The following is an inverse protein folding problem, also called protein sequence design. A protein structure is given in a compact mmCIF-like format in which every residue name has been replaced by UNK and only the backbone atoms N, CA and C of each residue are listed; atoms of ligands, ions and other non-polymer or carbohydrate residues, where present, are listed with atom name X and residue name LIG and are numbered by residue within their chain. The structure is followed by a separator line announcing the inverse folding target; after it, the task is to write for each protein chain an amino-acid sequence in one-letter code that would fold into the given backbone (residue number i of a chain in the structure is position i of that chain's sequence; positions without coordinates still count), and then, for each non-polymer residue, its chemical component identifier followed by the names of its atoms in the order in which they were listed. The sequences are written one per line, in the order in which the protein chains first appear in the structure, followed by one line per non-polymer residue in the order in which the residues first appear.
data_IF_443907619637
#
_entry.id   IF_443907619637
#
_cell.length_a   1.000
_cell.length_b   1.000
_cell.length_c   1.000
_cell.angle_alpha   90.00
_cell.angle_beta   90.00
_cell.angle_gamma   90.00
#
_symmetry.space_group_name_H-M   'P 1'
#
loop_
_entity.id
_entity.type
_entity.pdbx_description
1 polymer ?
#
# COMPACT_ATOMS: atom_id res chain seq x y z
N UNK A 1 0.80 6.40 5.11
CA UNK A 1 -0.22 5.46 5.95
C UNK A 1 0.01 5.38 7.66
N UNK A 2 -0.96 5.39 8.55
CA UNK A 2 -0.33 5.64 9.95
C UNK A 2 0.64 4.41 10.10
N UNK A 3 1.76 4.87 10.77
CA UNK A 3 2.87 3.99 10.55
C UNK A 3 2.67 2.74 12.03
N UNK A 4 2.00 2.67 13.12
CA UNK A 4 2.12 1.93 14.21
C UNK A 4 0.81 1.34 13.96
N UNK A 5 -0.51 1.72 13.10
CA UNK A 5 -1.66 0.95 13.07
C UNK A 5 -1.25 0.06 11.60
N UNK A 6 -0.81 0.37 11.09
CA UNK A 6 0.15 -0.62 9.75
C UNK A 6 0.55 -1.49 10.36
N UNK A 7 1.82 -1.60 11.01
CA UNK A 7 2.17 -2.52 11.89
C UNK A 7 1.16 -3.28 12.87
N UNK A 8 0.59 -2.68 13.18
CA UNK A 8 -0.24 -3.59 14.50
C UNK A 8 -1.16 -4.02 13.62
N UNK A 9 -1.95 -4.18 12.27
CA UNK A 9 -2.21 -5.61 11.57
C UNK A 9 -1.72 -6.11 10.75
N UNK A 10 -0.32 -5.54 10.51
CA UNK A 10 0.70 -6.86 9.45
C UNK A 10 1.47 -7.35 10.32
N UNK A 11 1.40 -7.42 11.89
CA UNK A 11 2.38 -7.96 12.84
C UNK A 11 2.02 -9.59 12.98
N UNK A 12 0.68 -9.82 12.67
CA UNK A 12 0.03 -11.20 12.40
C UNK A 12 0.91 -11.88 11.25
N UNK A 13 0.89 -11.44 10.32
CA UNK A 13 2.33 -12.42 9.51
C UNK A 13 3.18 -12.46 9.42
N UNK A 14 3.78 -11.10 9.99
CA UNK A 14 4.92 -11.26 10.24
C UNK A 14 5.50 -12.07 11.71
N UNK A 15 5.00 -11.98 12.66
CA UNK A 15 5.30 -12.58 13.67
C UNK A 15 4.97 -14.18 13.14
N UNK A 16 3.89 -14.46 12.91
CA UNK A 16 3.15 -15.97 12.41
C UNK A 16 4.18 -16.39 11.32
N UNK A 17 5.13 -15.94 10.22
CA UNK A 17 5.57 -16.37 9.18
C UNK A 17 7.21 -16.54 9.15
N UNK A 18 7.71 -15.28 10.06
CA UNK A 18 8.89 -14.87 10.31
C UNK A 18 9.64 -14.89 12.02
N UNK A 19 8.99 -15.18 12.63
CA UNK A 19 9.16 -14.83 13.99
C UNK A 19 9.86 -13.81 14.50
N UNK A 20 10.14 -12.82 15.68
CA UNK A 20 10.76 -11.93 16.05
C UNK A 20 11.37 -10.98 15.21
N UNK A 21 12.41 -11.92 15.38
CA UNK A 21 14.02 -11.44 14.66
C UNK A 21 13.70 -11.30 13.12
N UNK A 22 12.59 -12.76 13.01
CA UNK A 22 12.78 -11.97 10.96
C UNK A 22 11.62 -10.71 10.75
N UNK A 23 10.84 -10.48 11.60
CA UNK A 23 9.80 -9.40 11.55
C UNK A 23 10.60 -8.20 11.87
N UNK A 24 12.18 -7.93 12.45
CA UNK A 24 12.82 -6.71 12.73
C UNK A 24 13.70 -6.62 11.16
N UNK A 25 14.41 -7.70 11.19
CA UNK A 25 15.01 -7.52 9.63
C UNK A 25 14.57 -7.48 8.40
N UNK A 26 13.41 -8.49 8.13
CA UNK A 26 12.62 -8.74 6.58
C UNK A 26 11.94 -6.86 7.03
N UNK A 27 11.88 -6.09 7.72
CA UNK A 27 10.95 -4.96 7.55
C UNK A 27 11.80 -3.92 7.31
N UNK A 28 13.41 -4.00 8.09
CA UNK A 28 14.77 -3.13 7.19
C UNK A 28 15.10 -3.27 5.96
N UNK A 29 15.09 -4.31 5.55
CA UNK A 29 15.51 -5.14 4.33
C UNK A 29 14.71 -4.30 3.61
N UNK A 30 13.04 -4.94 3.56
CA UNK A 30 12.12 -4.75 2.51
C UNK A 30 12.16 -2.89 2.44
N UNK A 31 12.07 -2.31 3.63
CA UNK A 31 12.46 -0.62 3.50
C UNK A 31 13.43 -0.39 2.46
N UNK A 32 14.71 -0.95 2.79
CA UNK A 32 16.38 -1.01 1.99
C UNK A 32 15.65 -1.07 0.82
N UNK A 33 14.88 -1.97 -0.11
CA UNK A 33 14.59 -2.51 -1.22
C UNK A 33 13.69 -1.84 -1.76
N UNK A 34 12.94 -0.99 -0.99
CA UNK A 34 11.63 0.01 -1.75
C UNK A 34 12.59 1.56 -2.03
N UNK A 35 13.70 1.75 -1.45
CA UNK A 35 14.34 2.98 -1.33
C UNK A 35 14.58 3.17 -3.27
N UNK A 36 15.21 2.34 -3.95
CA UNK A 36 15.24 2.45 -5.50
C UNK A 36 14.22 2.62 -6.03
N UNK A 37 13.16 2.05 -5.64
CA UNK A 37 11.53 2.19 -5.97
C UNK A 37 11.33 3.56 -6.34
N UNK A 38 10.95 4.00 -5.01
CA UNK A 38 11.13 5.49 -4.61
C UNK A 38 11.35 6.35 -5.42
N UNK A 39 13.00 5.97 -4.96
CA UNK A 39 13.66 6.79 -6.05
C UNK A 39 13.41 7.39 -7.13
N UNK A 40 13.19 5.93 -8.61
CA UNK A 40 12.84 5.68 -9.32
C UNK A 40 11.49 6.15 -10.00
N UNK A 41 10.81 6.29 -8.84
CA UNK A 41 9.26 6.65 -8.93
C UNK A 41 8.97 8.35 -8.61
N UNK A 42 10.06 8.87 -8.38
CA UNK A 42 10.50 10.40 -8.03
C UNK A 42 11.04 11.05 -9.15
N UNK A 43 12.02 10.01 -9.94
CA UNK A 43 12.44 10.27 -10.98
C UNK A 43 11.59 10.73 -12.00
N UNK A 44 10.34 9.71 -12.07
CA UNK A 44 9.36 9.51 -13.40
C UNK A 44 8.06 10.86 -12.95
N UNK A 45 8.39 11.00 -11.44
CA UNK A 45 7.09 12.33 -10.98
C UNK A 45 7.61 13.86 -11.35
N UNK A 46 8.87 13.67 -11.08
CA UNK A 46 9.61 14.68 -11.61
C UNK A 46 9.72 15.22 -12.81
N UNK A 47 9.75 14.30 -13.99
CA UNK A 47 9.88 14.41 -15.23
C UNK A 47 8.49 14.85 -16.14
N UNK A 48 7.39 14.39 -15.44
CA UNK A 48 6.46 13.68 -16.00
C UNK A 48 4.67 14.23 -14.63
N UNK A 49 4.95 15.30 -13.92
CA UNK A 49 4.28 15.77 -12.63
C UNK A 49 2.69 15.43 -13.29
N UNK A 50 1.97 14.53 -12.94
CA UNK A 50 0.72 14.21 -13.78
C UNK A 50 0.07 13.57 -12.61
N UNK A 51 -1.70 13.92 -12.24
CA UNK A 51 -2.72 13.32 -11.34
C UNK A 51 -2.69 11.88 -11.63
N UNK A 52 -2.84 11.71 -12.95
CA UNK A 52 -2.95 10.19 -13.10
C UNK A 52 -1.19 9.54 -13.33
N UNK A 53 -0.50 9.89 -12.29
CA UNK A 53 1.38 9.33 -12.84
C UNK A 53 1.50 8.01 -13.24
N UNK A 54 0.94 6.97 -13.01
CA UNK A 54 1.47 5.67 -13.03
C UNK A 54 0.64 5.40 -14.56
N UNK A 55 -0.48 4.99 -14.82
CA UNK A 55 -1.05 5.16 -15.97
C UNK A 55 -0.39 6.26 -17.05
N UNK A 56 -0.40 7.08 -17.19
CA UNK A 56 0.31 8.00 -17.74
C UNK A 56 1.78 7.77 -18.13
N UNK A 57 2.65 7.02 -16.95
CA UNK A 57 3.82 6.92 -17.39
C UNK A 57 3.86 5.68 -17.88
N UNK A 58 3.41 4.25 -17.46
CA UNK A 58 3.09 3.54 -18.49
C UNK A 58 3.06 3.79 -19.55
N UNK A 59 1.89 4.36 -20.04
CA UNK A 59 1.99 4.99 -21.40
C UNK A 59 2.82 5.55 -21.75
N UNK A 60 3.73 6.36 -21.78
CA UNK A 60 4.96 7.04 -22.07
C UNK A 60 6.04 5.81 -22.69
N UNK A 61 6.35 4.96 -21.58
CA UNK A 61 7.32 3.84 -21.76
C UNK A 61 6.76 2.64 -22.30
N UNK A 62 5.77 2.90 -22.88
CA UNK A 62 5.36 1.23 -23.49
C UNK A 62 5.36 1.88 -25.16
N UNK A 63 5.87 1.02 -25.92
CA UNK A 63 5.66 0.93 -27.49
C UNK A 63 4.40 1.05 -28.26
N UNK A 64 4.00 1.62 -29.24
CA UNK A 64 2.87 2.40 -29.36
C UNK A 64 1.86 0.83 -29.89
N UNK A 65 2.06 -0.23 -30.17
CA UNK A 65 1.73 -1.15 -30.83
C UNK A 65 0.69 -1.70 -29.18
N UNK A 66 1.38 -1.75 -28.03
CA UNK A 66 0.71 -2.51 -26.88
C UNK A 66 0.53 -1.02 -26.04
N UNK A 67 0.43 0.22 -25.50
CA UNK A 67 0.43 1.49 -24.91
C UNK A 67 -0.99 1.40 -24.79
N UNK A 68 -1.68 1.20 -25.29
CA UNK A 68 -3.62 1.59 -25.02
C UNK A 68 -3.67 0.02 -23.91
N UNK A 69 -3.27 -1.44 -24.44
CA UNK A 69 -3.80 -2.28 -23.41
C UNK A 69 -2.89 -2.18 -22.18
N UNK A 70 -1.59 -1.92 -21.85
CA UNK A 70 -0.16 -1.54 -21.26
C UNK A 70 -1.14 -0.33 -20.42
N UNK A 71 -1.59 0.45 -20.42
CA UNK A 71 -1.76 2.00 -19.90
C UNK A 71 -3.30 1.53 -19.25
N UNK A 72 -3.87 0.89 -19.72
CA UNK A 72 -5.50 0.66 -19.58
C UNK A 72 -5.25 0.24 -18.24
N UNK A 73 -4.87 -0.71 -18.32
CA UNK A 73 -4.38 -2.44 -17.55
C UNK A 73 -3.60 -1.98 -16.12
N UNK A 74 -2.63 -0.91 -16.29
CA UNK A 74 -1.89 -0.47 -15.62
C UNK A 74 -3.08 0.60 -14.66
N UNK A 75 -3.88 1.35 -15.36
CA UNK A 75 -4.76 2.22 -14.63
C UNK A 75 -6.08 1.82 -13.97
N UNK A 76 -6.39 0.55 -14.86
CA UNK A 76 -7.32 -0.22 -14.15
C UNK A 76 -7.30 -0.81 -12.52
N UNK A 77 -5.63 -1.64 -12.52
CA UNK A 77 -4.97 -2.51 -11.83
C UNK A 77 -4.36 -1.58 -10.66
N UNK A 78 -4.15 -0.02 -11.02
CA UNK A 78 -4.22 1.24 -10.02
C UNK A 78 -5.52 1.54 -9.25
N UNK A 79 -6.26 1.74 -9.92
CA UNK A 79 -7.76 2.04 -9.49
C UNK A 79 -8.42 0.72 -8.88
N UNK A 80 -7.95 -0.30 -9.02
CA UNK A 80 -8.48 -1.83 -8.39
C UNK A 80 -7.74 -1.36 -6.74
N UNK A 81 -6.18 -1.46 -7.40
CA UNK A 81 -5.21 -1.10 -6.16
C UNK A 81 -5.43 -0.63 -4.72
N UNK A 82 -6.44 0.70 -4.93
CA UNK A 82 -6.48 1.67 -4.00
C UNK A 82 -7.83 1.13 -3.30
N UNK A 83 -9.08 0.56 -4.18
CA UNK A 83 -10.34 0.49 -3.50
C UNK A 83 -9.68 -1.17 -2.62
N UNK A 84 -9.37 -2.15 -3.28
CA UNK A 84 -8.40 -3.41 -2.60
C UNK A 84 -7.48 -3.08 -1.77
N UNK A 85 -6.98 -1.85 -1.04
CA UNK A 85 -6.38 -1.69 0.14
C UNK A 85 -7.04 -1.31 1.09
N UNK A 86 -8.20 -0.65 0.73
CA UNK A 86 -9.24 -0.11 1.51
C UNK A 86 -10.31 -1.52 2.48
N UNK A 87 -10.64 -1.92 1.53
CA UNK A 87 -11.09 -3.51 2.17
C UNK A 87 -10.14 -4.55 2.70
N UNK A 88 -8.67 -4.28 2.60
CA UNK A 88 -7.57 -5.41 3.05
C UNK A 88 -7.65 -4.73 5.01
N UNK A 89 -7.41 -3.65 5.32
CA UNK A 89 -7.19 -2.77 6.54
C UNK A 89 -7.87 -3.57 7.51
N UNK A 90 -9.49 -3.61 6.55
CA UNK A 90 -10.52 -4.61 7.72
C UNK A 90 -10.68 -5.62 7.81
N UNK A 91 -9.46 -6.56 6.90
CA UNK A 91 -9.57 -8.31 7.23
C UNK A 91 -8.13 -8.78 7.35
N UNK A 92 -7.30 -7.88 7.53
CA UNK A 92 -5.53 -8.20 8.00
C UNK A 92 -5.86 -8.19 9.62
N UNK A 93 -7.17 -8.41 10.55
CA UNK A 93 -7.28 -8.28 11.40
C UNK A 93 -8.18 -10.00 11.65
N UNK A 94 -8.66 -10.72 10.64
CA UNK A 94 -9.62 -11.56 10.69
C UNK A 94 -8.53 -12.93 10.26
N UNK A 95 -7.20 -12.80 9.49
CA UNK A 95 -6.39 -14.22 9.44
C UNK A 95 -5.73 -14.87 10.13
N UNK A 96 -5.88 -14.17 11.46
CA UNK A 96 -5.30 -15.21 12.95
C UNK A 96 -5.63 -16.89 12.74
N UNK A 97 -6.76 -17.61 11.93
CA UNK A 97 -7.16 -18.61 12.01
C UNK A 97 -6.34 -19.59 10.92
N UNK A 98 -5.43 -19.36 9.98
CA UNK A 98 -4.50 -19.59 8.92
C UNK A 98 -3.50 -20.40 9.08
N UNK A 99 -2.59 -19.49 10.47
CA UNK A 99 -1.50 -19.75 11.01
C UNK A 99 -1.42 -21.22 11.70
N UNK A 100 -2.41 -21.12 12.53
CA UNK A 100 -2.47 -22.92 13.17
C UNK A 100 -2.22 -24.03 12.54
N UNK A 101 -2.34 -23.74 10.85
CA UNK A 101 -2.07 -25.75 10.34
C UNK A 101 -0.30 -25.02 9.90
N UNK A 102 0.28 -24.27 9.79
CA UNK A 102 1.67 -24.35 9.85
C UNK A 102 2.72 -24.79 11.10
N UNK A 103 2.14 -24.76 12.10
CA UNK A 103 2.77 -24.67 13.39
C UNK A 103 3.25 -26.54 13.36
N UNK A 104 2.13 -27.13 12.71
CA UNK A 104 1.77 -28.58 12.73
C UNK A 104 3.25 -29.61 11.67
N UNK A 105 3.86 -28.49 10.53
CA UNK A 105 4.33 -29.15 9.38
C UNK A 105 5.62 -28.36 9.33
N UNK A 106 6.63 -29.53 9.60
CA UNK A 106 8.01 -29.11 9.50
C UNK A 106 8.13 -28.98 7.88
N UNK A 107 8.27 -27.30 7.75
CA UNK A 107 8.94 -26.76 6.61
C UNK A 107 10.34 -26.73 6.60
N UNK A 108 11.40 -27.84 5.78
CA UNK A 108 12.64 -27.33 6.22
C UNK A 108 13.01 -26.13 5.40
N UNK A 109 12.31 -25.30 4.92
CA UNK A 109 12.66 -23.98 4.07
C UNK A 109 12.95 -22.95 4.49
N UNK A 110 13.52 -22.66 5.81
CA UNK A 110 13.75 -20.86 6.16
C UNK A 110 13.34 -19.90 5.13
N UNK A 111 13.99 -20.29 3.42
CA UNK A 111 14.17 -19.05 2.77
C UNK A 111 12.58 -18.71 2.12
N UNK A 112 12.01 -19.40 2.00
CA UNK A 112 10.35 -19.36 1.64
C UNK A 112 9.54 -18.41 2.72
N UNK A 113 9.98 -18.68 4.31
CA UNK A 113 9.31 -17.92 5.59
C UNK A 113 9.72 -16.40 5.68
N UNK A 114 11.23 -16.56 5.27
CA UNK A 114 12.05 -15.09 5.05
C UNK A 114 11.06 -14.43 3.79
N UNK A 115 11.37 -15.00 2.72
CA UNK A 115 10.18 -14.18 1.39
C UNK A 115 9.03 -13.64 1.59
N UNK A 116 8.11 -14.46 2.40
CA UNK A 116 6.68 -14.07 2.60
C UNK A 116 6.82 -13.25 3.54
N UNK A 117 7.85 -13.08 4.38
CA UNK A 117 7.43 -11.78 5.44
C UNK A 117 8.12 -10.28 5.21
N UNK A 118 8.67 -9.98 3.77
CA UNK A 118 8.55 -8.75 2.81
C UNK A 118 7.14 -8.14 2.64
N UNK A 119 6.57 -9.25 2.77
CA UNK A 119 4.86 -8.45 2.19
C UNK A 119 4.82 -7.23 3.28
N UNK A 120 5.08 -7.33 4.86
CA UNK A 120 4.74 -6.35 5.88
C UNK A 120 5.48 -5.09 5.88
N UNK A 121 6.68 -5.15 5.53
CA UNK A 121 7.35 -3.83 4.69
C UNK A 121 6.82 -2.85 3.78
N UNK A 122 6.10 -3.49 2.13
CA UNK A 122 5.50 -3.29 1.70
C UNK A 122 3.97 -3.00 2.39
N UNK A 123 3.41 -3.62 3.09
CA UNK A 123 2.16 -2.89 3.77
C UNK A 123 2.15 -1.67 4.66
N UNK A 124 3.27 -1.46 5.29
CA UNK A 124 3.56 -0.05 6.12
C UNK A 124 3.81 0.77 5.58
N UNK A 125 4.77 0.66 4.17
CA UNK A 125 5.33 1.68 3.51
C UNK A 125 4.50 1.88 2.17
N UNK A 126 3.13 1.16 1.75
CA UNK A 126 2.72 1.38 0.61
C UNK A 126 1.63 2.74 0.35
N UNK A 127 1.66 3.04 -0.56
CA UNK A 127 0.97 4.90 -0.46
C UNK A 127 1.71 5.89 -0.29
N UNK A 128 2.98 5.42 -0.86
CA UNK A 128 3.77 7.30 -0.74
C UNK A 128 3.90 7.43 -2.31
N UNK A 129 3.20 6.67 -2.90
CA UNK A 129 2.60 6.70 -4.58
C UNK A 129 1.59 7.81 -4.82
N UNK A 130 0.80 8.09 -3.86
CA UNK A 130 -0.19 8.90 -3.16
C UNK A 130 -0.14 10.56 -3.80
N UNK A 131 1.34 10.66 -3.34
CA UNK A 131 2.13 12.24 -3.69
C UNK A 131 1.63 12.54 -5.37
N UNK A 132 1.73 11.26 -6.16
CA UNK A 132 1.54 12.04 -7.78
C UNK A 132 0.11 12.46 -7.86
N UNK A 133 -1.32 11.73 -6.90
CA UNK A 133 -2.22 11.99 -7.38
C UNK A 133 -2.65 13.96 -7.26
N UNK A 134 -1.66 14.32 -6.24
CA UNK A 134 -1.77 15.65 -5.73
C UNK A 134 -0.98 16.78 -6.94
N UNK A 135 -0.10 16.33 -7.85
CA UNK A 135 0.67 17.04 -8.89
C UNK A 135 -0.12 18.18 -9.21
N UNK A 136 -1.11 18.23 -9.71
CA UNK A 136 -2.32 19.21 -10.52
C UNK A 136 -2.22 20.44 -9.83
N UNK A 137 -2.51 20.20 -8.89
CA UNK A 137 -2.47 21.12 -7.22
C UNK A 137 -0.84 21.50 -6.61
N UNK A 138 -0.55 21.08 -6.87
CA UNK A 138 1.06 21.51 -6.13
C UNK A 138 1.52 22.63 -7.00
N UNK A 139 2.17 23.81 -6.23
CA UNK A 139 2.71 24.93 -6.79
C UNK A 139 4.03 24.98 -7.30
N UNK A 140 4.74 23.95 -7.31
CA UNK A 140 6.20 23.30 -7.06
C UNK A 140 6.01 21.76 -7.76
N UNK A 141 5.30 21.10 -8.42
CA UNK A 141 5.07 19.83 -8.87
C UNK A 141 6.34 18.86 -9.10
N UNK A 142 7.00 19.45 -10.12
CA UNK A 142 8.44 19.12 -10.27
C UNK A 142 9.72 18.68 -9.09
N UNK A 143 9.29 19.27 -8.24
CA UNK A 143 10.36 19.30 -7.34
C UNK A 143 9.39 18.65 -5.52
N UNK A 144 8.00 19.23 -5.56
CA UNK A 144 7.38 18.65 -4.29
C UNK A 144 7.18 17.15 -4.42
N UNK A 145 6.68 16.42 -5.71
CA UNK A 145 6.35 15.38 -5.72
C UNK A 145 7.47 14.10 -5.80
N UNK A 146 8.40 14.28 -6.16
CA UNK A 146 9.64 13.74 -5.37
C UNK A 146 10.26 13.40 -4.52
N UNK A 147 10.12 14.78 -3.66
CA UNK A 147 10.48 14.84 -2.39
C UNK A 147 9.50 14.56 -1.49
N UNK A 148 7.86 14.31 -1.64
CA UNK A 148 7.13 14.17 -0.55
C UNK A 148 7.13 12.60 -0.92
N UNK A 149 7.46 11.98 -2.10
CA UNK A 149 7.21 10.76 -1.94
C UNK A 149 8.70 9.78 -1.39
N UNK A 150 10.01 10.29 -1.33
CA UNK A 150 11.26 9.55 -1.27
C UNK A 150 11.07 10.16 0.83
N UNK A 151 10.79 11.41 1.01
CA UNK A 151 10.51 11.78 2.80
C UNK A 151 9.86 11.13 3.31
N UNK A 152 8.61 10.54 2.50
CA UNK A 152 7.22 9.81 3.26
C UNK A 152 7.83 8.43 3.33
N UNK A 153 8.80 7.83 2.89
CA UNK A 153 9.13 6.47 2.71
C UNK A 153 10.56 6.42 3.59
N UNK A 154 11.43 7.70 4.10
CA UNK A 154 12.40 7.26 5.03
C UNK A 154 12.11 7.67 6.17
N UNK A 155 11.10 8.68 6.58
CA UNK A 155 10.50 8.81 7.49
C UNK A 155 9.55 7.55 8.29
N UNK A 156 9.25 6.93 7.47
CA UNK A 156 7.94 5.88 7.69
C UNK A 156 8.99 4.33 7.76
N UNK A 157 10.13 4.36 7.51
CA UNK A 157 10.98 3.11 7.47
C UNK A 157 11.53 3.51 8.59
N UNK A 158 12.24 4.58 8.99
CA UNK A 158 13.05 4.92 10.53
C UNK A 158 11.86 4.98 11.24
N UNK A 159 11.20 5.25 11.48
CA UNK A 159 10.05 5.56 12.48
C UNK A 159 9.34 4.00 12.74
N UNK A 160 8.80 3.44 11.82
CA UNK A 160 8.36 1.87 11.86
C UNK A 160 9.29 0.76 12.41
N UNK A 161 10.74 1.13 12.07
CA UNK A 161 11.53 0.37 12.48
C UNK A 161 11.77 0.01 13.84
N UNK A 162 12.15 1.60 14.63
CA UNK A 162 11.93 1.78 16.01
C UNK A 162 10.91 1.09 16.51
N UNK A 163 9.52 1.46 15.41
CA UNK A 163 8.50 0.72 16.45
C UNK A 163 8.50 -0.78 16.47
N UNK A 164 9.04 -1.23 15.57
CA UNK A 164 8.96 -2.76 15.54
C UNK A 164 10.55 -3.22 16.53
N UNK A 165 11.22 -2.24 16.65
CA UNK A 165 12.22 -3.02 17.75
C UNK A 165 11.47 -2.90 18.97
N UNK A 166 11.09 -1.52 19.75
CA UNK A 166 10.09 -1.91 20.98
C UNK A 166 9.13 -3.22 21.17
N UNK A 167 8.27 -2.89 19.87
CA UNK A 167 7.57 -4.53 20.14
C UNK A 167 8.36 -5.44 20.17
N UNK A 168 9.37 -5.62 19.63
CA UNK A 168 9.85 -7.31 19.76
C UNK A 168 10.70 -6.92 21.18
N UNK A 169 11.15 -6.60 21.95
CA UNK A 169 11.51 -5.98 23.63
C UNK A 169 10.61 -6.44 24.51
N UNK A 170 9.23 -5.89 23.64
CA UNK A 170 8.37 -6.25 25.25
C UNK A 170 7.17 -7.27 24.39
N UNK A 171 7.56 -8.47 23.63
CA UNK A 171 7.14 -9.19 22.84
C UNK A 171 6.91 -10.73 24.10
N UNK A 172 8.54 -10.64 24.87
CA UNK A 172 8.87 -11.80 25.35
C UNK A 172 9.30 -12.72 24.63
N UNK A 173 8.94 -14.14 25.42
CA UNK A 173 9.54 -15.64 24.89
C UNK A 173 8.57 -16.15 24.13
N UNK A 174 7.29 -16.30 24.82
CA UNK A 174 5.88 -16.62 24.39
C UNK A 174 5.12 -16.56 23.09
N UNK A 175 5.81 -16.48 22.10
CA UNK A 175 5.22 -16.21 20.75
C UNK A 175 3.97 -16.83 19.93
N UNK A 176 3.94 -18.04 20.67
CA UNK A 176 2.32 -18.88 20.22
C UNK A 176 1.62 -18.31 21.21
N UNK A 177 1.94 -18.01 22.85
CA UNK A 177 0.75 -17.43 23.74
C UNK A 177 0.13 -15.98 22.56
N UNK A 178 0.72 -15.18 22.14
CA UNK A 178 0.53 -14.04 21.36
C UNK A 178 -0.31 -14.31 20.28
N UNK A 179 -0.07 -15.05 19.27
CA UNK A 179 -0.54 -15.15 17.87
C UNK A 179 -1.95 -16.06 17.86
N UNK A 180 -2.14 -17.23 19.41
CA UNK A 180 -3.49 -18.12 19.35
C UNK A 180 -4.25 -17.04 20.99
N UNK A 181 -3.96 -15.80 20.99
CA UNK A 181 -4.74 -14.74 21.91
C UNK A 181 -6.30 -14.94 21.72
N UNK A 182 -7.28 -15.30 22.62
CA UNK A 182 -8.32 -14.70 22.08
C UNK A 182 -8.76 -13.49 22.65
N UNK A 183 -7.96 -12.24 21.99
CA UNK A 183 -7.96 -10.91 22.06
C UNK A 183 -8.18 -10.88 20.73
N UNK A 184 -7.76 -12.19 19.71
CA UNK A 184 -8.11 -11.95 18.20
C UNK A 184 -6.83 -10.57 17.45
N UNK A 185 -5.60 -10.28 18.70
CA UNK A 185 -4.47 -9.62 17.99
C UNK A 185 -3.43 -9.05 18.32
N UNK A 186 -2.14 -10.07 18.11
CA UNK A 186 -0.81 -10.04 18.14
C UNK A 186 -0.63 -8.56 19.11
N UNK A 187 -0.93 -7.54 19.04
CA UNK A 187 -0.69 -6.59 19.34
C UNK A 187 -1.06 -6.17 20.84
N UNK A 188 -2.76 -5.98 20.75
CA UNK A 188 -3.32 -5.75 22.16
C UNK A 188 -2.97 -7.29 23.22
N UNK A 189 -2.43 -8.16 22.81
CA UNK A 189 -1.55 -8.82 23.90
C UNK A 189 -0.53 -8.71 24.35
N UNK A 190 0.23 -8.33 23.66
CA UNK A 190 1.71 -7.90 23.93
C UNK A 190 1.45 -6.81 25.13
N UNK A 191 0.68 -5.28 24.08
CA UNK A 191 0.55 -4.13 25.31
C UNK A 191 -0.31 -4.79 26.62
N UNK A 192 -0.93 -5.77 26.74
CA UNK A 192 -1.95 -6.07 27.65
C UNK A 192 -1.18 -6.90 28.57
N UNK A 193 0.22 -7.40 28.25
CA UNK A 193 1.10 -8.17 29.18
C UNK A 193 2.22 -7.13 29.55
N UNK A 194 2.74 -5.93 28.94
CA UNK A 194 3.63 -5.24 29.42
C UNK A 194 3.03 -3.70 30.30
N UNK A 195 1.82 -3.04 29.64
CA UNK A 195 0.90 -2.30 30.21
C UNK A 195 -0.21 -2.43 31.22
N UNK A 196 -0.84 -3.81 31.58
CA UNK A 196 -1.51 -3.85 31.82
C UNK A 196 -3.63 -3.68 31.18
N UNK A 197 -4.03 -3.72 31.79
CA UNK A 197 -5.61 -3.24 31.13
C UNK A 197 -5.51 -1.90 30.89
N UNK A 198 -5.80 -1.08 31.42
CA UNK A 198 -5.78 0.40 31.49
C UNK A 198 -5.34 1.11 30.29
N UNK A 199 -3.96 0.60 30.42
CA UNK A 199 -2.80 0.92 29.68
C UNK A 199 -2.99 0.12 27.95
N UNK A 200 -3.37 -0.72 27.67
CA UNK A 200 -3.54 -1.66 26.41
C UNK A 200 -4.73 -1.07 25.64
N UNK A 201 -5.55 -0.72 26.74
CA UNK A 201 -6.87 0.25 26.22
C UNK A 201 -6.70 1.35 25.60
N UNK A 202 -6.22 1.93 26.49
CA UNK A 202 -5.91 3.40 25.89
C UNK A 202 -4.73 2.91 24.53
N UNK A 203 -4.33 2.49 24.60
CA UNK A 203 -2.91 2.35 23.43
C UNK A 203 -4.31 1.89 22.16
N UNK A 204 -5.03 1.10 22.59
CA UNK A 204 -5.95 0.76 20.98
C UNK A 204 -6.69 1.30 20.55
N UNK A 205 -7.46 2.39 21.69
CA UNK A 205 -8.43 3.56 20.80
C UNK A 205 -7.73 4.35 20.69
N UNK A 206 -6.44 4.90 20.65
CA UNK A 206 -5.17 5.64 19.79
C UNK A 206 -4.68 4.92 18.60
N UNK A 207 -4.56 3.80 18.17
CA UNK A 207 -4.82 2.84 17.01
C UNK A 207 -5.41 3.15 16.12
N UNK A 208 -6.83 2.71 17.07
CA UNK A 208 -8.19 3.04 16.54
C UNK A 208 -8.13 3.85 15.44
N UNK A 209 -8.33 5.05 16.52
CA UNK A 209 -8.39 6.83 15.65
C UNK A 209 -7.36 6.59 14.71
N UNK A 210 -5.84 6.30 14.68
CA UNK A 210 -5.23 6.50 13.69
C UNK A 210 -5.58 5.24 12.64
N UNK A 211 -6.42 4.32 12.40
CA UNK A 211 -6.59 3.68 11.40
C UNK A 211 -7.47 4.33 10.60
N UNK A 212 -8.82 5.03 11.59
CA UNK A 212 -9.85 5.75 11.09
C UNK A 212 -9.44 7.27 10.09
N UNK A 213 -8.28 7.92 10.42
CA UNK A 213 -7.91 8.77 9.91
C UNK A 213 -6.60 8.53 8.52
N UNK A 214 -6.43 7.31 8.93
CA UNK A 214 -5.88 6.34 7.73
C UNK A 214 -6.60 5.99 6.11
N UNK A 215 -7.84 5.64 6.75
CA UNK A 215 -9.01 5.38 6.15
C UNK A 215 -9.24 6.54 4.96
N UNK A 216 -9.62 7.53 5.98
CA UNK A 216 -10.02 9.02 4.85
C UNK A 216 -9.44 9.69 4.36
N UNK A 217 -7.75 9.32 4.39
CA UNK A 217 -6.68 9.66 3.36
C UNK A 217 -6.93 8.80 1.84
N UNK A 218 -7.07 7.75 2.23
CA UNK A 218 -6.66 6.39 1.34
C UNK A 218 -7.80 6.67 0.31
N UNK A 219 -9.12 7.27 0.93
CA UNK A 219 -10.43 7.07 -0.06
C UNK A 219 -10.07 9.13 -0.91
N UNK A 220 -9.51 9.57 -0.42
CA UNK A 220 -9.49 10.87 -1.33
C UNK A 220 -8.27 10.43 -2.08
N UNK A 221 -7.07 9.65 -2.19
CA UNK A 221 -6.79 8.89 -3.26
C UNK A 221 -7.24 8.33 -4.23
N UNK A 222 -7.69 7.39 -3.96
CA UNK A 222 -8.75 6.54 -4.43
C UNK A 222 -9.62 7.39 -5.43
N UNK A 223 -10.72 8.30 -4.73
CA UNK A 223 -11.49 8.94 -5.64
C UNK A 223 -10.96 9.95 -6.37
N UNK A 224 -9.42 10.37 -6.48
CA UNK A 224 -8.48 11.11 -7.46
C UNK A 224 -8.23 10.47 -8.55
N UNK A 225 -7.88 9.20 -8.17
CA UNK A 225 -7.10 8.68 -9.30
C UNK A 225 -8.75 7.80 -10.29
N UNK A 226 -9.56 7.17 -9.37
CA UNK A 226 -10.88 6.93 -10.46
C UNK A 226 -10.97 7.94 -10.52
N UNK A 227 -11.22 9.55 -10.72
CA UNK A 227 -11.62 10.37 -11.80
C UNK A 227 -10.41 11.11 -12.41
N UNK A 228 -9.22 10.87 -12.13
CA UNK A 228 -8.38 10.96 -13.58
C UNK A 228 -8.50 10.00 -14.23
N UNK A 229 -8.65 8.66 -13.99
CA UNK A 229 -9.11 7.45 -15.22
C UNK A 229 -10.50 7.42 -15.35
N UNK A 230 -10.96 8.51 -15.30
CA UNK A 230 -12.61 8.15 -15.86
C UNK A 230 -12.50 9.81 -16.69
N UNK A 231 -12.27 10.26 -16.68
CA UNK A 231 -11.36 11.67 -17.73
C UNK A 231 -10.95 11.46 -18.72
N UNK A 232 -9.78 10.20 -18.75
CA UNK A 232 -9.53 9.43 -19.77
C UNK A 232 -10.16 8.25 -20.44
N UNK A 233 -11.06 8.69 -20.10
CA UNK A 233 -12.46 6.96 -20.95
C UNK A 233 -12.07 5.93 -20.20
N UNK A 234 -11.10 5.54 -19.13
CA UNK A 234 -10.29 4.43 -19.51
C UNK A 234 -11.47 3.55 -18.26
N UNK A 235 -12.62 3.96 -17.74
CA UNK A 235 -13.35 2.90 -16.62
C UNK A 235 -14.99 2.64 -18.10
N UNK A 236 -15.76 1.43 -17.44
CA UNK A 236 -17.07 1.44 -17.82
C UNK A 236 -17.54 2.50 -17.08
N UNK A 237 -18.54 3.15 -18.11
CA UNK A 237 -19.38 4.66 -17.25
C UNK A 237 -18.32 5.94 -16.91
N UNK A 238 -17.67 5.83 -17.52
CA UNK A 238 -16.95 6.86 -17.33
C UNK A 238 -16.86 8.04 -17.44
N UNK A 239 -18.03 8.87 -18.34
CA UNK A 239 -19.07 9.86 -18.90
C UNK A 239 -20.02 10.20 -17.86
N UNK A 240 -19.82 9.40 -16.60
CA UNK A 240 -20.76 9.30 -16.01
C UNK A 240 -20.02 9.72 -14.22
N UNK A 241 -18.75 9.60 -14.17
CA UNK A 241 -17.83 9.17 -13.15
C UNK A 241 -16.72 10.43 -13.51
N UNK A 242 -16.96 11.34 -14.41
CA UNK A 242 -15.82 12.12 -14.79
C UNK A 242 -16.22 13.47 -14.13
N UNK A 243 -18.00 14.04 -13.60
CA UNK A 243 -18.71 14.57 -13.12
C UNK A 243 -17.91 15.50 -12.25
N UNK A 244 -17.56 16.83 -11.97
CA UNK A 244 -17.03 17.32 -10.80
C UNK A 244 -18.02 17.98 -9.77
N UNK A 245 -18.28 17.95 -8.85
CA UNK A 245 -19.55 18.59 -8.17
C UNK A 245 -19.04 20.65 -7.92
N UNK A 246 -19.58 21.51 -7.46
CA UNK A 246 -19.91 22.74 -7.58
C UNK A 246 -18.47 23.17 -6.47
N UNK A 247 -18.06 22.04 -5.59
CA UNK A 247 -16.96 22.73 -5.07
C UNK A 247 -15.67 21.59 -5.54
N UNK A 248 -15.49 21.39 -6.63
CA UNK A 248 -14.25 20.84 -7.52
C UNK A 248 -13.90 19.23 -7.21
N UNK A 249 -15.14 18.68 -6.27
CA UNK A 249 -14.66 17.42 -5.63
C UNK A 249 -15.17 16.24 -6.43
N UNK A 250 -14.77 15.10 -6.71
CA UNK A 250 -15.77 14.04 -7.74
C UNK A 250 -16.45 13.45 -6.92
N UNK A 251 -17.20 13.21 -6.47
CA UNK A 251 -18.64 12.91 -5.37
C UNK A 251 -18.75 11.83 -6.00
N UNK A 252 -19.38 11.64 -7.16
CA UNK A 252 -19.70 10.95 -8.09
C UNK A 252 -18.82 9.46 -7.97
N UNK A 253 -17.45 9.91 -8.10
CA UNK A 253 -16.32 8.94 -7.99
C UNK A 253 -16.05 8.46 -6.50
N UNK A 254 -16.54 8.63 -5.65
CA UNK A 254 -16.43 8.68 -4.07
C UNK A 254 -17.55 7.58 -3.86
N UNK A 255 -18.91 7.96 -4.38
CA UNK A 255 -19.75 6.67 -4.52
C UNK A 255 -19.16 5.79 -5.00
N UNK A 256 -18.64 5.73 -6.29
CA UNK A 256 -18.09 4.71 -6.88
C UNK A 256 -17.75 3.50 -5.87
N UNK A 257 -16.24 4.53 -5.25
CA UNK A 257 -15.41 3.81 -4.80
C UNK A 257 -15.82 2.97 -3.43
N UNK A 258 -16.84 3.73 -2.73
CA UNK A 258 -17.59 3.36 -1.44
C UNK A 258 -18.19 2.05 -1.91
N UNK A 259 -19.03 2.11 -3.20
CA UNK A 259 -19.61 0.98 -3.03
C UNK A 259 -18.99 -0.41 -3.65
N UNK A 260 -17.47 -0.06 -4.57
CA UNK A 260 -17.07 -1.25 -4.37
C UNK A 260 -16.12 -1.90 -3.49
N UNK A 261 -15.83 -0.44 -2.65
CA UNK A 261 -15.33 -1.56 -1.49
C UNK A 261 -15.87 -1.69 -0.67
N UNK A 262 -17.39 -1.69 -0.36
CA UNK A 262 -18.44 -2.49 0.40
C UNK A 262 -18.76 -4.01 -0.39
N UNK A 263 -18.97 -3.95 -1.69
CA UNK A 263 -19.03 -5.11 -2.39
C UNK A 263 -17.52 -5.99 -2.20
N UNK A 264 -16.40 -5.59 -1.91
CA UNK A 264 -14.75 -6.34 -1.34
C UNK A 264 -15.43 -6.41 -0.38
N UNK A 265 -15.94 -5.68 1.07
CA UNK A 265 -16.39 -6.15 1.98
C UNK A 265 -16.94 -7.19 2.39
N UNK A 266 -17.96 -7.51 1.43
CA UNK A 266 -19.15 -8.45 1.48
C UNK A 266 -18.72 -9.39 0.57
N UNK A 267 -17.40 -9.49 -0.28
CA UNK A 267 -16.60 -10.68 0.01
C UNK A 267 -16.42 -11.43 0.80
N UNK A 268 -15.75 -10.74 1.71
CA UNK A 268 -14.88 -10.85 3.10
C UNK A 268 -15.42 -12.60 3.75
N UNK A 269 -17.42 -12.56 4.06
CA UNK A 269 -18.02 -13.26 4.17
C UNK A 269 -17.82 -14.63 3.09
N UNK A 270 -17.72 -14.64 1.71
CA UNK A 270 -17.96 -15.51 1.08
C UNK A 270 -16.76 -16.46 1.48
N UNK A 271 -15.22 -15.94 0.95
CA UNK A 271 -14.03 -16.93 0.51
C UNK A 271 -13.30 -16.20 1.29
N UNK A 272 -12.51 -16.28 2.03
CA UNK A 272 -10.87 -15.92 2.64
C UNK A 272 -10.08 -15.94 1.86
N UNK A 273 -9.60 -17.29 0.65
CA UNK A 273 -9.04 -17.39 0.05
C UNK A 273 -8.56 -16.45 -0.92
N UNK A 274 -10.17 -16.28 -1.71
CA UNK A 274 -10.64 -15.82 -2.55
C UNK A 274 -10.10 -14.37 -2.77
N UNK A 275 -10.51 -13.45 -1.40
CA UNK A 275 -10.25 -12.26 -1.38
C UNK A 275 -8.70 -11.88 -0.98
N UNK A 276 -7.85 -12.44 -0.43
CA UNK A 276 -6.45 -12.62 -0.07
C UNK A 276 -5.77 -12.78 -1.84
N UNK A 277 -6.25 -13.17 -2.72
CA UNK A 277 -5.83 -13.47 -4.08
C UNK A 277 -5.87 -11.95 -4.89
N UNK A 278 -6.79 -11.56 -4.43
CA UNK A 278 -7.35 -10.36 -4.98
C UNK A 278 -6.59 -9.04 -4.75
N UNK A 279 -6.51 -9.56 -3.21
CA UNK A 279 -5.67 -8.18 -2.85
C UNK A 279 -3.96 -7.90 -3.05
N UNK A 280 -3.51 -9.45 -2.96
CA UNK A 280 -1.95 -9.57 -3.47
C UNK A 280 -2.18 -9.31 -4.96
N UNK A 281 -3.32 -9.27 -5.93
CA UNK A 281 -2.74 -9.33 -7.49
C UNK A 281 -3.28 -7.70 -7.16
N UNK A 282 -4.08 -6.77 -7.13
CA UNK A 282 -4.35 -5.43 -7.14
C UNK A 282 -3.14 -4.86 -6.64
N UNK A 283 -2.80 -5.04 -5.37
CA UNK A 283 -1.58 -4.10 -4.74
C UNK A 283 -0.37 -4.32 -5.60
N UNK A 284 0.01 -5.44 -6.36
CA UNK A 284 1.49 -5.78 -7.16
C UNK A 284 1.42 -5.70 -8.74
N UNK A 285 0.16 -5.34 -8.89
CA UNK A 285 -0.40 -5.81 -10.19
C UNK A 285 0.44 -4.23 -11.07
N UNK A 286 -0.21 -2.88 -10.59
CA UNK A 286 0.67 -1.77 -10.93
C UNK A 286 2.07 -1.98 -11.41
N UNK A 287 2.69 -2.01 -10.10
CA UNK A 287 4.30 -2.33 -10.46
C UNK A 287 4.94 -3.16 -10.92
N UNK A 288 4.40 -4.29 -11.99
CA UNK A 288 4.69 -5.40 -12.65
C UNK A 288 4.83 -4.68 -14.31
N UNK A 289 3.27 -3.55 -13.96
CA UNK A 289 2.98 -3.75 -15.53
C UNK A 289 4.44 -2.30 -15.75
N UNK A 290 4.67 -1.72 -15.35
CA UNK A 290 5.88 -0.18 -15.09
C UNK A 290 7.06 -1.45 -15.26
N UNK A 291 7.87 -3.05 -14.73
CA UNK A 291 8.47 -3.43 -14.83
C UNK A 291 8.90 -4.39 -16.59
N UNK A 292 7.53 -4.54 -16.76
CA UNK A 292 7.05 -5.13 -17.88
C UNK A 292 7.40 -4.22 -19.39
N UNK A 293 7.84 -3.17 -19.11
CA UNK A 293 7.40 -1.89 -19.70
C UNK A 293 9.02 -1.85 -20.66
N UNK A 294 9.37 -2.27 -21.71
CA UNK A 294 10.49 -2.87 -22.54
C UNK A 294 11.46 -1.84 -22.91
N UNK A 295 11.29 -0.47 -22.85
CA UNK A 295 12.39 0.42 -22.97
C UNK A 295 12.30 1.95 -21.78
N UNK A 296 12.40 1.09 -20.55
CA UNK A 296 13.25 2.18 -19.24
C UNK A 296 14.02 2.51 -19.82
N UNK A 297 15.20 2.03 -20.30
CA UNK A 297 16.42 2.89 -21.15
C UNK A 297 16.84 3.93 -22.41
N UNK A 298 16.07 3.52 -22.99
CA UNK A 298 15.95 4.23 -24.41
C UNK A 298 15.04 5.17 -24.48
N UNK A 299 14.04 5.69 -23.62
CA UNK A 299 13.35 7.10 -23.54
C UNK A 299 13.83 7.91 -22.63
N UNK A 300 14.46 7.39 -21.82
CA UNK A 300 14.64 8.01 -20.58
C UNK A 300 15.93 9.27 -21.16
N UNK A 301 17.15 8.49 -21.66
CA UNK A 301 17.66 9.41 -22.59
C UNK A 301 17.54 10.41 -23.34
N UNK A 302 16.58 10.03 -24.34
CA UNK A 302 15.56 11.45 -24.92
C UNK A 302 14.59 12.72 -23.79
N UNK A 303 14.10 11.98 -22.89
CA UNK A 303 13.56 12.44 -21.96
C UNK A 303 14.55 13.43 -20.38
N UNK A 304 15.41 13.16 -20.45
CA UNK A 304 16.93 14.44 -20.04
C UNK A 304 16.83 14.97 -20.73
N UNK A 305 17.31 15.25 -21.87
CA UNK A 305 17.50 16.16 -22.86
C UNK A 305 16.63 17.26 -23.13
N UNK A 306 15.01 16.99 -22.95
CA UNK A 306 14.06 17.81 -22.63
C UNK A 306 13.84 18.55 -21.78
N UNK A 307 13.87 17.87 -20.41
CA UNK A 307 13.88 18.70 -19.37
C UNK A 307 15.05 19.60 -19.33
N UNK A 308 15.77 19.97 -19.55
CA UNK A 308 17.06 20.49 -19.44
C UNK A 308 16.65 22.08 -20.32
N UNK A 309 16.12 21.67 -21.86
CA UNK A 309 15.71 22.63 -22.46
C UNK A 309 14.19 23.90 -22.05
N UNK A 310 14.00 23.61 -21.22
CA UNK A 310 12.18 24.14 -20.71
C UNK A 310 12.16 24.49 -19.28
N UNK A 311 13.94 24.11 -18.35
CA UNK A 311 13.51 24.86 -16.72
C UNK A 311 13.69 25.85 -16.83
#
# INVERSE_FOLDING_TARGET
MGIAPAIAESMVFSLGSAGSVGMVWTYLVGCLLLIPVALSLGELGSSMPTSGGLYYWVARLTPPRQRAFMCWLAGYMNVLGYISIYASTIYAATLILGATLKILGNWTNDGWAFMLSFLTPVWVVSGFESAATIAEEASNAAKAVPFAMVSSLVIAAGSGWAVIITIAFCMGTDVVSILTSPLGQPLAQIAFNSLGKSGSVALLVFLWISSVANCSILMVAASRETFAFARDHGLPFSSYLRVLSSNKTPVRAIVFVVLCTLTEGLLMFVNTIAINSIFNLCHHGPLLCLLYAPHIPSTFSKLHTRCLVYG
#
